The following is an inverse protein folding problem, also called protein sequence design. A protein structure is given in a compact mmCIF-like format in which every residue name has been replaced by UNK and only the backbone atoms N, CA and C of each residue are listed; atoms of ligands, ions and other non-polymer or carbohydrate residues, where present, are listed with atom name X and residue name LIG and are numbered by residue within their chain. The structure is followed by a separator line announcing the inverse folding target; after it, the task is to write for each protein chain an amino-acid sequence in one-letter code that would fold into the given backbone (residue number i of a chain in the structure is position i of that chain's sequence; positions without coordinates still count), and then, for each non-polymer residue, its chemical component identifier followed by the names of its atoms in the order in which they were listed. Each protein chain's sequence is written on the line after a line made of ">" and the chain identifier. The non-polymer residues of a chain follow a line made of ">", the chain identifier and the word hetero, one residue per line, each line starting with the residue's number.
data_IF_546316679478
#
_entry.id   IF_546316679478
#
_cell.length_a   1.000
_cell.length_b   1.000
_cell.length_c   1.000
_cell.angle_alpha   90.00
_cell.angle_beta   90.00
_cell.angle_gamma   90.00
#
_symmetry.space_group_name_H-M   'P 1'
#
loop_
_entity.id
_entity.type
_entity.pdbx_description
1 polymer ?
#
# COMPACT_ATOMS: atom_id res chain seq x y z
N UNK A 1 -29.58 -33.05 11.42
CA UNK A 1 -30.05 -32.24 9.84
C UNK A 1 -28.51 -31.30 9.72
N UNK A 2 -28.14 -31.72 8.55
CA UNK A 2 -26.77 -31.16 8.17
C UNK A 2 -27.16 -29.36 8.49
N UNK A 3 -26.04 -28.76 8.94
CA UNK A 3 -26.41 -27.65 9.16
C UNK A 3 -26.37 -26.73 7.28
N UNK A 4 -27.39 -26.14 7.11
CA UNK A 4 -27.10 -24.98 6.02
C UNK A 4 -26.62 -23.33 6.27
N UNK A 5 -25.86 -22.71 5.49
CA UNK A 5 -25.78 -21.49 5.49
C UNK A 5 -25.91 -20.66 4.42
N UNK A 6 -26.21 -19.41 5.02
CA UNK A 6 -26.78 -18.52 3.82
C UNK A 6 -25.33 -17.89 3.19
N UNK A 7 -25.67 -17.65 1.71
CA UNK A 7 -24.15 -17.00 1.30
C UNK A 7 -23.52 -15.74 2.30
N UNK A 8 -24.45 -15.32 2.83
CA UNK A 8 -23.94 -14.04 3.69
C UNK A 8 -23.20 -14.72 5.18
N UNK A 9 -23.41 -15.54 5.54
CA UNK A 9 -22.65 -16.31 6.45
C UNK A 9 -21.50 -17.22 5.82
N UNK A 10 -22.23 -17.64 4.80
CA UNK A 10 -20.59 -18.09 4.36
C UNK A 10 -18.91 -17.09 3.99
N UNK A 11 -19.90 -16.04 3.40
CA UNK A 11 -19.37 -14.84 3.17
C UNK A 11 -18.26 -14.53 4.42
N UNK A 12 -19.15 -14.42 5.55
CA UNK A 12 -18.50 -14.20 7.03
C UNK A 12 -17.28 -15.76 6.97
N UNK A 13 -17.65 -16.39 7.01
CA UNK A 13 -16.65 -17.55 7.49
C UNK A 13 -15.77 -17.61 6.65
N UNK A 14 -16.06 -17.27 5.46
CA UNK A 14 -14.38 -17.29 4.58
C UNK A 14 -13.76 -15.98 3.80
N UNK A 15 -14.23 -15.06 4.68
CA UNK A 15 -13.93 -13.75 4.73
C UNK A 15 -13.44 -13.20 3.14
N UNK A 16 -14.65 -13.31 2.94
CA UNK A 16 -15.00 -12.59 1.56
C UNK A 16 -16.63 -11.97 1.25
N UNK A 17 -16.61 -10.82 0.10
CA UNK A 17 -17.85 -10.41 -0.29
C UNK A 17 -19.03 -11.09 -0.21
N UNK A 18 -19.89 -11.07 -0.06
CA UNK A 18 -21.37 -11.87 -0.42
C UNK A 18 -21.69 -11.82 -1.75
N UNK A 19 -20.68 -10.63 -2.48
CA UNK A 19 -21.01 -11.10 -3.97
C UNK A 19 -20.11 -11.77 -4.36
N UNK A 20 -19.23 -11.92 -3.75
CA UNK A 20 -17.93 -13.31 -4.35
C UNK A 20 -18.30 -14.05 -4.22
N UNK A 21 -18.97 -14.34 -2.93
CA UNK A 21 -20.11 -15.90 -2.74
C UNK A 21 -20.94 -16.29 -3.55
N UNK A 22 -21.54 -15.53 -3.87
CA UNK A 22 -22.50 -15.63 -5.15
C UNK A 22 -22.04 -15.96 -6.56
N UNK A 23 -21.04 -15.08 -6.60
CA UNK A 23 -20.16 -14.90 -8.11
C UNK A 23 -19.95 -16.91 -7.83
N UNK A 24 -19.18 -17.22 -7.33
CA UNK A 24 -18.24 -18.51 -7.00
C UNK A 24 -19.74 -19.65 -6.69
N UNK A 25 -20.64 -19.57 -6.67
CA UNK A 25 -22.09 -20.38 -6.94
C UNK A 25 -22.16 -20.49 -8.02
N UNK A 26 -22.22 -19.35 -8.83
CA UNK A 26 -23.09 -19.08 -10.49
C UNK A 26 -21.62 -19.96 -10.96
N UNK A 27 -20.85 -19.86 -10.87
CA UNK A 27 -19.81 -20.62 -11.78
C UNK A 27 -19.30 -22.43 -10.99
N UNK A 28 -20.05 -22.61 -10.14
CA UNK A 28 -19.51 -23.69 -9.81
C UNK A 28 -19.00 -24.20 -8.72
N UNK A 29 -18.16 -23.42 -8.35
CA UNK A 29 -16.64 -23.10 -7.32
C UNK A 29 -17.69 -23.00 -6.15
N UNK A 30 -18.41 -22.99 -5.58
CA UNK A 30 -19.60 -23.08 -4.51
C UNK A 30 -20.80 -24.23 -4.73
N UNK A 31 -21.08 -25.62 -4.02
CA UNK A 31 -21.82 -26.39 -4.07
C UNK A 31 -22.70 -25.71 -3.35
N UNK A 32 -24.16 -24.84 -3.98
CA UNK A 32 -25.10 -24.19 -3.04
C UNK A 32 -26.75 -25.02 -3.50
N UNK A 33 -27.70 -25.24 -2.72
CA UNK A 33 -28.83 -25.44 -2.92
C UNK A 33 -29.58 -24.87 -3.37
N UNK A 34 -30.35 -24.25 -4.46
CA UNK A 34 -31.21 -23.32 -4.52
C UNK A 34 -32.77 -23.71 -3.80
N UNK A 35 -33.29 -23.03 -3.15
CA UNK A 35 -34.95 -22.97 -2.33
C UNK A 35 -35.92 -22.37 -3.59
N UNK A 36 -37.05 -22.94 -3.07
CA UNK A 36 -38.50 -22.94 -3.79
C UNK A 36 -38.27 -20.90 -3.89
N UNK A 37 -38.18 -20.13 -3.06
CA UNK A 37 -38.11 -18.85 -2.74
C UNK A 37 -36.96 -18.69 -3.36
N UNK A 38 -36.32 -18.73 -4.36
CA UNK A 38 -34.79 -18.29 -5.10
C UNK A 38 -34.01 -17.97 -4.42
N UNK A 39 -33.74 -18.15 -3.08
CA UNK A 39 -32.69 -18.18 -2.02
C UNK A 39 -31.71 -19.12 -2.61
N UNK A 40 -30.38 -19.01 -2.18
CA UNK A 40 -28.83 -20.16 -1.93
C UNK A 40 -29.05 -20.79 -0.36
N UNK A 41 -28.67 -22.08 -0.11
CA UNK A 41 -28.35 -22.58 1.36
C UNK A 41 -27.02 -23.45 0.58
N UNK A 42 -26.01 -23.08 1.53
CA UNK A 42 -24.95 -23.71 1.06
C UNK A 42 -24.48 -24.80 2.25
N UNK A 43 -24.36 -26.63 2.24
CA UNK A 43 -24.10 -26.77 3.05
C UNK A 43 -22.67 -26.59 3.99
N UNK A 44 -22.42 -26.81 5.33
CA UNK A 44 -21.53 -26.40 6.15
C UNK A 44 -20.14 -27.32 5.88
N UNK A 45 -20.76 -28.63 5.47
CA UNK A 45 -19.85 -29.34 4.58
C UNK A 45 -19.03 -29.21 3.70
N UNK A 46 -19.70 -28.08 2.90
CA UNK A 46 -18.74 -27.96 1.61
C UNK A 46 -17.74 -26.71 2.13
N UNK A 47 -17.38 -26.36 3.19
CA UNK A 47 -16.41 -25.53 3.82
C UNK A 47 -15.12 -25.85 4.25
N UNK A 48 -15.26 -27.40 5.06
CA UNK A 48 -14.33 -27.76 5.40
C UNK A 48 -13.22 -28.58 4.08
N UNK A 49 -13.84 -28.85 3.08
CA UNK A 49 -12.77 -28.55 1.73
C UNK A 49 -12.58 -27.44 1.60
N UNK A 50 -13.25 -26.41 1.60
CA UNK A 50 -12.13 -25.21 1.39
C UNK A 50 -11.12 -24.37 2.21
N UNK A 51 -11.48 -25.07 3.89
CA UNK A 51 -10.66 -24.75 5.01
C UNK A 51 -9.14 -25.35 4.82
N UNK A 52 -9.02 -26.63 3.12
CA UNK A 52 -8.00 -27.07 3.11
C UNK A 52 -7.54 -25.97 1.63
N UNK A 53 -8.31 -24.99 1.22
CA UNK A 53 -7.76 -24.48 0.03
C UNK A 53 -7.36 -23.35 0.70
N UNK A 54 -7.45 -22.62 1.86
CA UNK A 54 -7.33 -21.58 2.62
C UNK A 54 -6.07 -21.89 3.14
N UNK A 55 -5.63 -23.11 3.72
CA UNK A 55 -4.32 -23.77 4.16
C UNK A 55 -3.36 -23.82 3.03
N UNK A 56 -3.96 -24.28 1.57
CA UNK A 56 -3.30 -24.36 0.53
C UNK A 56 -2.82 -23.16 -0.03
N UNK A 57 -4.02 -22.02 -0.02
CA UNK A 57 -3.44 -20.63 -0.46
C UNK A 57 -2.04 -20.20 0.38
N UNK A 58 -2.22 -20.32 1.57
CA UNK A 58 -1.10 -19.85 2.67
C UNK A 58 -0.42 -20.98 2.10
N UNK A 59 -0.14 -21.65 1.93
CA UNK A 59 1.04 -22.77 1.24
C UNK A 59 1.55 -22.10 0.09
N UNK A 60 0.92 -21.62 -0.83
CA UNK A 60 1.33 -21.03 -1.99
C UNK A 60 1.86 -19.62 -2.38
N UNK A 61 1.03 -18.87 -0.95
CA UNK A 61 1.65 -17.71 -0.74
C UNK A 61 3.07 -17.56 0.01
N UNK A 62 3.56 -18.54 1.22
CA UNK A 62 4.75 -19.44 1.35
C UNK A 62 5.64 -19.81 0.57
N UNK A 63 4.99 -20.29 -0.69
CA UNK A 63 5.92 -20.86 -2.09
C UNK A 63 6.17 -19.76 -2.60
N UNK A 64 5.22 -19.00 -3.24
CA UNK A 64 5.43 -17.44 -3.65
C UNK A 64 6.41 -16.67 -3.09
N UNK A 65 6.46 -16.27 -1.83
CA UNK A 65 7.42 -15.63 -1.52
C UNK A 65 8.97 -15.63 -1.78
N UNK A 66 9.39 -17.44 -1.16
CA UNK A 66 10.49 -17.78 -1.34
C UNK A 66 10.99 -18.26 -2.62
N UNK A 67 10.08 -18.37 -4.11
CA UNK A 67 10.41 -18.35 -5.21
C UNK A 67 10.34 -17.12 -5.77
N UNK A 68 9.95 -16.10 -5.07
CA UNK A 68 9.83 -14.30 -5.30
C UNK A 68 11.02 -14.40 -5.36
N UNK A 69 12.05 -14.94 -3.94
CA UNK A 69 13.42 -14.07 -3.32
C UNK A 69 14.35 -14.91 -4.05
N UNK A 70 14.19 -15.85 -4.02
CA UNK A 70 15.45 -17.07 -5.15
C UNK A 70 15.47 -16.24 -6.61
N UNK A 71 13.87 -15.82 -7.11
CA UNK A 71 13.97 -14.88 -8.11
C UNK A 71 14.54 -13.94 -8.30
N UNK A 72 14.16 -12.68 -7.32
CA UNK A 72 15.11 -12.02 -7.20
C UNK A 72 16.29 -11.96 -6.87
N UNK A 73 17.24 -12.99 -6.30
CA UNK A 73 18.92 -12.98 -5.52
C UNK A 73 19.12 -13.59 -6.98
N UNK A 74 18.20 -14.53 -8.50
CA UNK A 74 18.98 -14.76 -9.47
C UNK A 74 18.88 -13.83 -10.73
N UNK A 75 18.38 -13.17 -10.70
CA UNK A 75 18.06 -12.04 -11.95
C UNK A 75 18.48 -10.42 -11.58
N UNK A 76 18.54 -10.15 -10.62
CA UNK A 76 18.50 -8.92 -9.97
C UNK A 76 19.78 -8.72 -10.25
N UNK A 77 19.83 -7.52 -11.27
CA UNK A 77 21.67 -7.48 -11.19
C UNK A 77 21.61 -5.36 -11.07
N UNK A 78 22.88 -4.92 -11.21
CA UNK A 78 22.98 -3.64 -10.96
C UNK A 78 22.41 -2.44 -12.22
N UNK A 79 22.66 -3.34 -13.58
CA UNK A 79 22.14 -2.18 -14.90
C UNK A 79 20.24 -2.95 -14.58
N UNK A 80 19.41 -4.06 -13.84
CA UNK A 80 18.40 -3.72 -13.30
C UNK A 80 18.05 -2.93 -12.10
N UNK A 81 18.61 -2.56 -11.15
CA UNK A 81 19.03 -1.83 -9.85
C UNK A 81 18.84 -0.30 -10.42
N UNK A 82 19.49 0.30 -11.61
CA UNK A 82 19.79 1.39 -12.31
C UNK A 82 18.76 2.14 -12.95
N UNK A 83 18.04 1.04 -13.85
CA UNK A 83 16.20 1.20 -14.05
C UNK A 83 15.54 1.48 -13.33
N UNK A 84 15.03 0.87 -12.01
CA UNK A 84 14.83 0.62 -11.05
C UNK A 84 14.76 2.10 -10.66
N UNK A 85 16.11 2.74 -10.22
CA UNK A 85 16.40 3.65 -9.61
C UNK A 85 15.54 5.32 -10.21
N UNK A 86 15.99 5.05 -11.72
CA UNK A 86 15.67 5.94 -12.35
C UNK A 86 14.16 5.94 -12.58
N UNK A 87 13.13 4.79 -12.97
CA UNK A 87 12.13 5.37 -12.61
C UNK A 87 11.16 5.63 -11.45
N UNK A 88 11.63 4.96 -10.13
CA UNK A 88 11.53 6.07 -9.03
C UNK A 88 11.53 7.29 -8.69
N UNK A 89 12.83 7.84 -9.32
CA UNK A 89 13.38 9.34 -9.25
C UNK A 89 12.58 10.64 -10.21
N UNK A 90 11.34 9.58 -11.27
CA UNK A 90 10.82 11.00 -12.16
C UNK A 90 9.82 11.04 -11.48
N UNK A 91 9.28 12.61 -11.50
CA UNK A 91 8.14 12.86 -11.49
C UNK A 91 6.93 12.63 -12.25
N UNK A 92 5.71 12.10 -11.94
CA UNK A 92 4.76 12.07 -12.73
C UNK A 92 5.00 10.51 -13.45
N UNK A 93 4.47 9.84 -14.27
CA UNK A 93 4.05 8.65 -14.71
C UNK A 93 4.67 8.39 -16.17
N UNK A 94 6.10 8.15 -16.29
CA UNK A 94 6.55 7.47 -17.60
C UNK A 94 6.49 6.85 -18.08
N UNK A 95 6.25 6.79 -19.31
CA UNK A 95 5.55 5.90 -20.71
C UNK A 95 6.84 5.59 -20.71
N UNK A 96 6.90 3.80 -21.39
CA UNK A 96 8.23 3.06 -21.91
C UNK A 96 8.86 3.68 -22.86
N UNK A 97 8.26 4.92 -23.80
CA UNK A 97 8.89 5.14 -24.57
C UNK A 97 9.71 6.43 -24.11
N UNK A 98 9.32 6.61 -22.99
CA UNK A 98 10.05 7.76 -22.18
C UNK A 98 11.69 7.59 -21.40
N UNK A 99 11.09 6.19 -20.54
CA UNK A 99 11.99 5.49 -20.29
C UNK A 99 13.32 4.79 -21.50
N UNK A 100 12.53 4.69 -22.48
CA UNK A 100 13.84 4.08 -23.57
C UNK A 100 14.90 5.15 -23.74
N UNK A 101 13.87 6.52 -23.92
CA UNK A 101 14.97 7.34 -24.03
C UNK A 101 16.18 7.92 -23.15
N UNK A 102 15.24 7.76 -21.77
CA UNK A 102 16.18 8.19 -20.64
C UNK A 102 17.26 7.38 -20.20
N UNK A 103 16.87 6.26 -21.16
CA UNK A 103 18.05 5.02 -20.77
C UNK A 103 18.78 4.51 -21.90
N UNK A 104 18.40 5.28 -23.24
CA UNK A 104 19.51 5.07 -24.55
C UNK A 104 19.29 4.00 -24.99
N UNK A 105 17.60 3.00 -24.74
CA UNK A 105 17.64 2.02 -25.09
C UNK A 105 16.47 1.86 -26.02
N UNK A 106 16.43 0.18 -26.94
CA UNK A 106 14.73 0.31 -27.30
C UNK A 106 13.77 0.04 -26.84
N UNK A 107 12.65 0.22 -26.83
CA UNK A 107 11.44 0.04 -26.17
C UNK A 107 11.89 -1.44 -25.64
N UNK A 108 11.55 -2.34 -26.79
CA UNK A 108 11.68 -3.36 -25.86
C UNK A 108 12.79 -4.03 -25.22
N UNK A 109 13.28 -3.59 -25.32
CA UNK A 109 14.84 -3.41 -23.61
C UNK A 109 13.94 -3.17 -23.18
N UNK A 110 13.07 -2.23 -22.70
CA UNK A 110 13.13 -1.95 -21.22
C UNK A 110 11.72 -2.45 -21.04
N UNK A 111 10.65 -3.11 -22.11
CA UNK A 111 10.00 -4.06 -21.58
C UNK A 111 10.40 -5.36 -21.37
N UNK A 112 11.70 -5.65 -21.55
CA UNK A 112 12.10 -7.19 -20.90
C UNK A 112 12.90 -6.67 -20.03
N UNK A 113 13.49 -5.34 -19.18
CA UNK A 113 14.08 -5.12 -18.21
C UNK A 113 12.80 -5.13 -16.88
N UNK A 114 11.55 -4.30 -17.43
CA UNK A 114 10.23 -4.66 -16.73
C UNK A 114 9.80 -5.45 -16.03
N UNK A 115 9.90 -6.44 -17.31
CA UNK A 115 9.27 -7.98 -17.23
C UNK A 115 10.56 -8.64 -16.15
N UNK A 116 11.56 -8.22 -16.44
CA UNK A 116 12.65 -9.37 -15.55
C UNK A 116 12.79 -9.24 -14.23
N UNK A 117 12.18 -7.25 -14.02
CA UNK A 117 11.84 -6.80 -12.49
C UNK A 117 10.36 -7.23 -11.92
N UNK A 118 9.78 -7.56 -12.75
CA UNK A 118 8.48 -8.42 -12.36
C UNK A 118 8.70 -9.87 -11.71
N UNK A 119 9.66 -10.33 -12.66
CA UNK A 119 9.97 -12.05 -12.29
C UNK A 119 10.53 -12.25 -11.94
N UNK A 120 11.42 -11.09 -10.72
CA UNK A 120 12.29 -10.69 -9.50
C UNK A 120 11.19 -10.52 -8.50
N UNK A 121 9.68 -10.66 -8.54
CA UNK A 121 9.45 -10.48 -7.60
C UNK A 121 8.97 -9.18 -7.10
N UNK A 122 9.09 -8.38 -7.90
CA UNK A 122 8.74 -6.51 -7.49
C UNK A 122 7.61 -6.22 -8.42
N UNK A 123 6.99 -5.82 -7.30
CA UNK A 123 5.31 -4.75 -7.70
C UNK A 123 5.60 -3.80 -7.70
N UNK A 124 4.49 -3.01 -8.72
CA UNK A 124 5.02 -1.40 -9.11
C UNK A 124 3.20 -0.88 -9.20
N UNK A 125 3.02 0.80 -8.30
CA UNK A 125 2.00 0.80 -8.58
C UNK A 125 2.37 2.60 -8.71
N UNK A 126 1.50 2.99 -9.19
CA UNK A 126 1.35 4.76 -9.21
C UNK A 126 1.53 5.05 -8.00
N UNK A 127 2.12 6.08 -7.33
CA UNK A 127 2.40 6.97 -6.33
C UNK A 127 1.32 7.73 -6.48
N UNK A 128 0.59 7.79 -5.60
CA UNK A 128 -0.96 8.55 -5.51
C UNK A 128 -1.03 10.07 -4.40
N UNK A 129 -0.94 11.04 -4.88
CA UNK A 129 -1.41 12.52 -4.09
C UNK A 129 -2.53 12.27 -3.30
N UNK A 130 -3.19 11.47 -2.15
CA UNK A 130 -4.21 11.14 -1.95
C UNK A 130 -5.15 12.63 -1.40
N UNK A 131 -4.31 13.81 -0.96
CA UNK A 131 -4.71 15.01 -0.61
C UNK A 131 -5.01 15.73 -1.69
N UNK A 132 -4.61 15.05 -2.83
CA UNK A 132 -4.65 15.93 -4.31
C UNK A 132 -6.41 15.48 -4.15
N UNK A 133 -6.69 14.27 -4.20
CA UNK A 133 -8.11 13.54 -3.97
C UNK A 133 -9.52 14.11 -3.06
N UNK A 134 -9.00 14.94 -2.25
CA UNK A 134 -9.89 15.30 -0.97
C UNK A 134 -9.89 14.90 -0.22
N UNK A 135 -8.86 13.23 0.39
CA UNK A 135 -8.62 12.47 1.17
C UNK A 135 -7.13 12.90 2.38
N UNK A 136 -7.70 12.88 3.59
CA UNK A 136 -6.71 12.90 4.32
C UNK A 136 -6.40 11.61 4.82
N UNK A 137 -5.43 10.84 5.81
CA UNK A 137 -4.85 9.56 6.34
C UNK A 137 -5.27 9.97 8.03
N UNK A 138 -5.86 8.68 8.48
CA UNK A 138 -6.01 8.68 9.97
C UNK A 138 -5.53 7.83 10.50
N UNK A 139 -4.51 7.34 10.57
CA UNK A 139 -3.85 6.42 11.85
C UNK A 139 -3.87 6.36 12.88
N UNK A 140 -5.05 5.09 13.30
CA UNK A 140 -5.55 4.54 14.53
C UNK A 140 -4.43 3.69 15.30
N UNK A 141 -4.31 3.78 16.55
CA UNK A 141 -3.85 2.70 16.95
C UNK A 141 -5.36 2.47 18.23
N UNK A 142 -5.26 1.06 18.26
CA UNK A 142 -6.11 0.49 19.25
C UNK A 142 -5.79 -0.44 20.80
N UNK A 143 -5.49 -0.35 21.37
CA UNK A 143 -4.52 -1.45 22.57
C UNK A 143 -5.24 -2.91 22.30
N UNK A 144 -6.23 -2.84 22.11
CA UNK A 144 -6.53 -4.68 21.86
C UNK A 144 -7.05 -4.92 19.82
N UNK A 145 -6.68 -6.35 19.72
CA UNK A 145 -7.23 -6.78 18.38
C UNK A 145 -8.98 -6.52 18.30
N UNK A 146 -9.36 -6.22 17.83
CA UNK A 146 -10.93 -6.22 17.30
C UNK A 146 -10.95 -7.12 15.96
N UNK A 147 -12.09 -8.33 15.73
CA UNK A 147 -12.14 -8.31 14.58
C UNK A 147 -12.14 -7.32 13.22
N UNK A 148 -11.78 -7.15 12.14
CA UNK A 148 -12.13 -6.79 11.00
C UNK A 148 -13.80 -6.24 10.60
N UNK A 149 -14.34 -6.90 10.92
CA UNK A 149 -15.88 -7.17 10.65
C UNK A 149 -16.16 -5.97 11.49
N UNK A 150 -15.84 -6.09 12.70
CA UNK A 150 -15.96 -5.09 13.26
C UNK A 150 -15.92 -3.63 13.63
N UNK A 151 -14.27 -3.66 12.69
CA UNK A 151 -14.17 -2.24 11.81
C UNK A 151 -14.88 -1.02 11.58
N UNK A 152 -14.89 -0.26 11.12
CA UNK A 152 -15.80 0.69 10.48
C UNK A 152 -15.07 -0.06 8.84
N UNK A 153 -16.00 -0.44 7.98
CA UNK A 153 -15.22 -0.66 6.98
C UNK A 153 -14.73 0.59 5.76
N UNK A 154 -15.79 1.82 6.45
CA UNK A 154 -15.97 2.36 5.39
C UNK A 154 -14.48 3.63 5.25
N UNK A 155 -13.84 3.39 3.89
CA UNK A 155 -12.48 4.21 4.16
C UNK A 155 -11.41 4.00 4.61
N UNK A 156 -11.54 2.42 5.17
CA UNK A 156 -10.62 1.61 6.13
C UNK A 156 -9.77 0.82 5.03
N UNK A 157 -8.20 1.54 4.73
CA UNK A 157 -7.43 1.09 4.01
C UNK A 157 -5.97 0.37 4.35
N UNK A 158 -5.77 0.20 6.03
CA UNK A 158 -5.28 -0.83 6.60
C UNK A 158 -5.48 -1.61 7.60
N UNK A 159 -5.39 -2.22 7.76
CA UNK A 159 -5.73 -3.01 9.11
C UNK A 159 -4.28 -4.52 9.13
N UNK A 160 -3.86 -3.79 10.84
CA UNK A 160 -2.44 -5.18 11.25
C UNK A 160 -2.78 -4.91 12.84
N UNK A 161 -2.10 -6.65 13.14
CA UNK A 161 -2.63 -6.62 14.66
C UNK A 161 -0.87 -6.06 15.06
N UNK A 162 -1.27 -5.27 16.01
CA UNK A 162 0.27 -4.75 16.57
C UNK A 162 0.84 -5.86 17.40
N UNK A 163 2.20 -5.97 17.25
CA UNK A 163 2.90 -7.06 18.05
C UNK A 163 3.38 -6.73 19.45
N UNK A 164 2.87 -6.82 20.86
CA UNK A 164 2.54 -8.47 21.08
C UNK A 164 1.03 -8.15 21.30
N UNK A 165 0.30 -6.86 21.40
CA UNK A 165 -1.14 -6.34 21.64
C UNK A 165 -1.32 -5.11 21.00
N UNK A 166 -2.53 -5.28 20.71
CA UNK A 166 -3.09 -3.90 19.91
C UNK A 166 -3.51 -3.99 18.38
N UNK A 167 -3.94 -3.30 17.61
CA UNK A 167 -4.05 -2.64 16.23
C UNK A 167 -4.06 -1.40 15.98
N UNK A 168 -3.35 -2.06 14.55
CA UNK A 168 -3.00 -0.23 13.83
C UNK A 168 -4.03 -0.52 12.60
N UNK A 169 -5.17 0.98 12.54
CA UNK A 169 -5.73 1.20 11.23
C UNK A 169 -4.99 2.24 10.85
N UNK A 170 -5.36 2.34 9.27
CA UNK A 170 -5.23 3.19 8.45
C UNK A 170 -7.42 3.61 7.93
N UNK A 171 -7.42 4.84 7.85
CA UNK A 171 -8.27 5.69 6.89
C UNK A 171 -8.04 6.40 6.25
N UNK A 172 -8.76 6.85 4.66
CA UNK A 172 -8.10 7.46 4.26
C UNK A 172 -10.30 8.61 4.03
N UNK A 173 -9.69 9.26 5.06
CA UNK A 173 -11.19 10.12 4.99
C UNK A 173 -11.03 11.38 4.57
N UNK A 174 -12.38 11.64 3.84
CA UNK A 174 -12.47 13.25 3.09
C UNK A 174 -12.16 14.33 3.74
N UNK A 175 -11.33 15.46 3.27
CA UNK A 175 -10.96 16.50 4.32
C UNK A 175 -12.04 17.17 4.92
N UNK A 176 -13.80 17.47 4.86
CA UNK A 176 -14.57 17.91 5.54
C UNK A 176 -14.99 17.33 6.65
N UNK A 177 -14.45 15.83 6.53
CA UNK A 177 -15.76 14.65 7.31
C UNK A 177 -14.70 14.89 9.01
N UNK A 178 -15.98 15.10 9.86
CA UNK A 178 -15.31 15.09 11.12
C UNK A 178 -14.98 13.75 11.26
N UNK A 179 -13.35 13.67 11.77
CA UNK A 179 -13.16 12.44 12.44
C UNK A 179 -13.03 11.83 13.79
N UNK A 180 -14.07 12.49 14.60
CA UNK A 180 -14.69 12.43 15.96
C UNK A 180 -15.98 11.10 15.68
N UNK A 181 -16.34 11.28 14.35
CA UNK A 181 -17.50 10.22 14.17
C UNK A 181 -16.91 8.58 13.78
N UNK A 182 -15.87 8.62 12.84
CA UNK A 182 -15.12 7.46 12.72
C UNK A 182 -14.53 7.09 14.45
N UNK A 183 -13.99 8.02 15.11
CA UNK A 183 -13.41 7.44 16.57
C UNK A 183 -14.63 7.20 17.60
N UNK A 184 -15.88 7.10 17.26
CA UNK A 184 -16.87 7.41 18.15
C UNK A 184 -17.60 5.78 17.51
N UNK A 185 -17.19 5.35 16.14
CA UNK A 185 -17.39 4.08 15.89
C UNK A 185 -16.73 3.28 16.25
N UNK A 186 -15.09 3.55 16.46
CA UNK A 186 -14.65 2.52 17.41
C UNK A 186 -15.05 2.57 19.04
N UNK A 187 -14.50 1.41 19.46
CA UNK A 187 -14.28 1.49 20.99
C UNK A 187 -13.88 2.03 21.69
N UNK A 188 -14.35 3.14 22.52
CA UNK A 188 -13.64 4.08 23.19
C UNK A 188 -12.39 3.32 23.77
N UNK A 189 -13.09 2.25 24.32
CA UNK A 189 -12.26 2.16 26.24
C UNK A 189 -10.97 1.05 25.26
N UNK A 190 -10.88 1.21 23.81
CA UNK A 190 -9.51 0.61 22.96
C UNK A 190 -8.57 1.57 22.43
N UNK A 191 -9.31 2.84 22.36
CA UNK A 191 -8.41 3.80 22.20
C UNK A 191 -7.09 4.46 22.30
N UNK A 192 -6.08 3.83 22.05
CA UNK A 192 -4.89 4.50 22.36
C UNK A 192 -4.39 5.63 21.78
N UNK A 193 -4.18 5.79 20.83
CA UNK A 193 -3.99 7.30 19.87
C UNK A 193 -3.96 7.40 18.74
N UNK A 194 -4.53 8.42 17.94
CA UNK A 194 -4.56 8.38 17.09
C UNK A 194 -4.03 9.65 16.12
N UNK A 195 -3.72 10.38 14.72
CA UNK A 195 -2.89 10.72 14.76
C UNK A 195 -2.97 11.40 12.66
N UNK A 196 -3.39 12.67 12.39
CA UNK A 196 -4.02 13.15 10.78
C UNK A 196 -2.52 13.11 10.18
N UNK A 197 -2.21 12.50 9.31
CA UNK A 197 -1.47 12.32 8.75
C UNK A 197 -1.69 13.06 6.99
N UNK A 198 -1.00 14.17 7.16
CA UNK A 198 -1.34 15.05 5.69
C UNK A 198 -0.51 14.74 4.61
N UNK A 199 0.63 14.01 4.70
CA UNK A 199 1.41 13.35 3.66
C UNK A 199 1.78 12.33 4.27
N UNK A 200 2.39 11.80 2.47
CA UNK A 200 3.06 10.17 2.19
C UNK A 200 3.59 10.29 1.60
N UNK A 201 5.02 9.71 2.08
CA UNK A 201 6.06 9.69 0.79
C UNK A 201 6.48 8.10 0.90
N UNK A 202 6.42 7.78 -0.46
CA UNK A 202 7.15 6.38 -0.52
C UNK A 202 8.72 5.93 -0.99
N UNK A 203 9.26 4.46 -0.41
CA UNK A 203 10.62 4.25 -0.54
C UNK A 203 10.96 4.16 -2.20
N UNK A 204 12.51 5.34 -2.20
CA UNK A 204 12.76 5.25 -3.69
C UNK A 204 14.19 4.38 -3.26
N UNK A 205 14.34 3.51 -3.10
CA UNK A 205 15.42 2.36 -2.86
C UNK A 205 16.80 2.88 -3.53
N UNK A 206 17.51 2.60 -3.25
CA UNK A 206 18.67 3.02 -3.75
C UNK A 206 19.73 1.45 -3.95
N UNK A 207 19.37 0.80 -4.80
CA UNK A 207 20.14 -0.63 -4.42
C UNK A 207 21.06 -0.53 -5.31
N UNK A 208 21.55 0.70 -5.74
CA UNK A 208 23.07 0.82 -6.04
C UNK A 208 24.05 1.26 -4.73
N UNK A 209 23.58 1.20 -3.72
CA UNK A 209 23.77 1.89 -2.88
C UNK A 209 24.07 0.80 -1.65
N UNK A 210 23.02 0.04 -1.35
CA UNK A 210 22.82 -0.77 -0.46
C UNK A 210 21.94 -2.18 -0.59
N UNK A 211 22.65 -2.52 -1.94
CA UNK A 211 22.53 -3.91 -2.43
C UNK A 211 24.15 -4.31 -2.73
N UNK A 212 24.47 -5.53 -2.52
CA UNK A 212 25.87 -5.85 -2.68
C UNK A 212 25.56 -7.09 -3.64
N UNK A 213 25.65 -6.92 -4.78
CA UNK A 213 25.56 -7.59 -6.33
C UNK A 213 25.96 -9.20 -6.22
N UNK A 214 27.25 -9.07 -5.54
CA UNK A 214 28.27 -10.37 -5.21
C UNK A 214 27.30 -11.58 -4.44
N UNK A 215 27.09 -10.72 -3.19
CA UNK A 215 26.55 -11.50 -1.82
C UNK A 215 25.04 -12.04 -1.89
N UNK A 216 24.65 -11.09 -3.07
CA UNK A 216 23.20 -11.07 -3.10
C UNK A 216 22.49 -10.85 -2.06
N UNK A 217 22.97 -9.85 -1.17
CA UNK A 217 21.80 -8.96 -0.02
C UNK A 217 21.88 -8.03 0.15
N UNK A 218 20.82 -7.59 0.87
CA UNK A 218 20.65 -6.01 1.10
C UNK A 218 21.39 -5.96 2.15
N UNK A 219 22.15 -4.09 2.34
CA UNK A 219 23.46 -4.08 3.37
C UNK A 219 22.66 -3.34 3.94
N UNK A 220 22.74 -3.18 5.57
CA UNK A 220 22.43 -2.43 6.63
C UNK A 220 23.68 -2.15 6.77
N UNK A 221 24.20 -0.57 6.27
CA UNK A 221 25.69 -0.14 6.37
C UNK A 221 25.04 1.69 7.17
N UNK A 222 25.09 1.44 8.62
CA UNK A 222 24.19 2.10 9.60
C UNK A 222 25.18 3.16 9.84
N UNK A 223 26.75 3.85 9.33
CA UNK A 223 27.53 4.60 8.97
C UNK A 223 27.31 5.72 8.33
N UNK A 224 27.01 4.68 6.86
CA UNK A 224 26.80 5.56 5.37
C UNK A 224 25.42 5.96 5.53
N UNK A 225 24.43 5.54 5.89
CA UNK A 225 22.93 6.24 7.07
C UNK A 225 23.20 7.29 7.37
N UNK A 226 24.28 7.34 8.34
CA UNK A 226 24.69 8.60 9.33
C UNK A 226 25.30 9.68 8.41
N UNK A 227 26.14 9.42 7.43
CA UNK A 227 26.83 10.03 6.57
C UNK A 227 25.76 10.90 5.82
N UNK A 228 25.08 10.27 4.91
CA UNK A 228 24.13 10.77 4.02
C UNK A 228 23.06 11.38 4.97
N UNK A 229 22.83 11.05 5.90
CA UNK A 229 21.81 12.07 6.92
C UNK A 229 22.46 13.27 7.45
N UNK A 230 23.95 13.83 7.38
CA UNK A 230 24.53 14.51 7.64
C UNK A 230 24.52 15.78 6.71
N UNK A 231 24.45 14.34 5.42
CA UNK A 231 24.55 15.52 3.89
C UNK A 231 23.46 16.02 3.82
N UNK A 232 22.06 15.30 4.30
CA UNK A 232 20.88 15.97 3.98
C UNK A 232 20.33 17.11 4.50
N UNK A 233 21.07 16.94 5.83
CA UNK A 233 20.61 17.59 7.09
C UNK A 233 20.30 19.23 7.10
N UNK A 234 18.96 19.70 7.00
CA UNK A 234 18.63 21.63 6.48
C UNK A 234 18.71 21.38 4.95
N UNK A 235 19.35 20.22 4.01
CA UNK A 235 18.97 20.95 2.52
C UNK A 235 17.97 20.01 1.77
N UNK A 236 17.08 19.13 2.80
CA UNK A 236 15.74 18.52 2.29
C UNK A 236 14.94 18.65 3.30
N UNK A 237 13.67 19.19 2.77
CA UNK A 237 12.13 19.64 3.11
C UNK A 237 11.20 18.78 2.61
N UNK A 238 10.40 18.16 3.55
CA UNK A 238 8.88 17.76 2.67
C UNK A 238 7.86 19.35 3.09
N UNK A 239 7.33 19.02 2.01
CA UNK A 239 6.39 20.27 2.04
C UNK A 239 5.12 20.14 2.39
N UNK A 240 4.24 20.79 3.04
CA UNK A 240 2.55 20.77 3.69
C UNK A 240 2.45 20.32 2.24
N UNK A 241 0.76 19.51 2.05
CA UNK A 241 0.18 19.44 1.31
C UNK A 241 -0.23 20.55 0.60
N UNK A 242 -0.76 20.71 -1.09
CA UNK A 242 -1.02 21.92 -1.70
C UNK A 242 -2.49 21.37 -1.90
N UNK A 243 -3.56 22.20 -1.69
CA UNK A 243 -4.58 22.49 -2.20
C UNK A 243 -5.44 21.63 -2.82
N UNK A 244 -6.55 20.19 -2.62
CA UNK A 244 -7.47 19.39 -3.11
C UNK A 244 -7.85 20.05 -4.14
N UNK A 245 -7.81 19.15 -5.44
CA UNK A 245 -8.42 19.28 -7.04
C UNK A 245 -9.42 18.81 -7.00
N UNK A 246 -10.52 19.50 -7.78
CA UNK A 246 -10.88 18.84 -8.27
C UNK A 246 -11.77 17.56 -8.88
N UNK A 247 -11.88 16.32 -8.63
CA UNK A 247 -11.78 15.08 -8.88
C UNK A 247 -13.07 14.51 -9.20
N UNK A 248 -12.94 13.75 -10.31
CA UNK A 248 -14.58 12.83 -10.02
C UNK A 248 -14.64 11.33 -10.10
N UNK A 249 -15.57 10.72 -10.69
CA UNK A 249 -15.59 9.43 -10.56
C UNK A 249 -14.44 8.85 -11.34
N UNK A 250 -14.40 9.28 -12.93
CA UNK A 250 -13.31 8.64 -14.00
C UNK A 250 -12.51 8.86 -13.17
N UNK A 251 -12.09 9.83 -12.77
CA UNK A 251 -10.37 10.14 -12.06
C UNK A 251 -9.83 8.98 -11.26
N UNK A 252 -10.55 9.25 -10.02
CA UNK A 252 -10.76 7.80 -9.10
C UNK A 252 -10.33 6.27 -9.84
N UNK A 253 -11.46 6.27 -10.77
CA UNK A 253 -11.55 4.94 -11.51
C UNK A 253 -9.74 4.73 -12.37
N UNK A 254 -9.19 5.70 -12.72
CA UNK A 254 -8.17 5.72 -13.62
C UNK A 254 -7.56 6.12 -12.36
N UNK A 255 -6.89 6.27 -11.41
CA UNK A 255 -6.50 6.27 -9.97
C UNK A 255 -6.14 4.85 -9.68
N UNK A 256 -7.24 4.25 -9.53
CA UNK A 256 -7.37 3.06 -8.62
C UNK A 256 -6.68 1.82 -9.25
N UNK A 257 -6.81 2.09 -10.81
CA UNK A 257 -6.23 0.85 -12.07
C UNK A 257 -4.78 1.09 -11.90
N UNK A 258 -4.44 2.55 -11.93
CA UNK A 258 -2.89 2.87 -11.72
C UNK A 258 -1.96 2.23 -10.71
N UNK A 259 -2.88 2.81 -9.59
CA UNK A 259 -2.36 2.16 -8.23
C UNK A 259 -1.76 0.40 -8.26
N UNK A 260 -2.61 -0.11 -9.09
CA UNK A 260 -2.22 -1.63 -9.22
C UNK A 260 -1.27 -1.73 -10.34
N UNK A 261 -1.45 -1.15 -11.48
CA UNK A 261 -0.02 -1.33 -12.24
C UNK A 261 -0.08 -0.13 -12.92
N UNK A 262 0.86 0.82 -12.63
CA UNK A 262 1.23 1.65 -13.24
C UNK A 262 1.42 2.12 -14.90
N UNK A 263 1.73 1.10 -15.52
CA UNK A 263 2.01 0.17 -16.87
C UNK A 263 0.96 -0.02 -17.60
N UNK A 264 -0.19 -0.28 -17.32
CA UNK A 264 -1.78 -0.40 -17.56
C UNK A 264 -1.76 0.83 -18.45
N UNK A 265 -2.00 0.17 -20.04
CA UNK A 265 -2.55 0.91 -21.06
C UNK A 265 -3.66 1.78 -20.82
N UNK A 266 -3.90 2.79 -21.54
CA UNK A 266 -5.33 3.79 -21.24
C UNK A 266 -6.59 3.42 -22.55
N UNK A 267 -6.56 2.05 -22.87
CA UNK A 267 -7.37 1.61 -23.11
C UNK A 267 -7.95 0.52 -22.35
N UNK A 268 -7.04 -0.10 -21.90
CA UNK A 268 -7.26 -1.41 -20.71
C UNK A 268 -7.96 -0.75 -19.47
N UNK A 269 -7.63 0.43 -19.47
CA UNK A 269 -8.26 1.34 -18.26
C UNK A 269 -9.65 1.73 -18.71
N UNK A 270 -10.01 1.89 -20.05
CA UNK A 270 -11.08 2.25 -20.60
C UNK A 270 -11.78 0.87 -20.41
N UNK A 271 -11.64 -0.33 -20.71
CA UNK A 271 -12.19 -1.24 -20.64
C UNK A 271 -12.68 -1.82 -19.29
N UNK A 272 -11.67 -1.32 -17.94
CA UNK A 272 -12.04 -1.80 -17.00
C UNK A 272 -13.00 -0.93 -15.97
N UNK A 273 -13.15 0.32 -16.59
CA UNK A 273 -13.97 1.36 -16.49
C UNK A 273 -15.53 0.80 -17.03
N UNK A 274 -15.75 0.26 -18.40
CA UNK A 274 -17.06 0.03 -19.07
C UNK A 274 -17.18 -1.17 -17.95
N UNK A 275 -16.70 -1.70 -17.40
CA UNK A 275 -17.09 -3.42 -16.05
C UNK A 275 -17.91 -2.29 -15.08
N UNK A 276 -17.94 -0.79 -14.62
CA UNK A 276 -18.96 -0.26 -13.45
C UNK A 276 -20.18 0.38 -14.65
N UNK A 277 -20.52 -0.34 -15.80
CA UNK A 277 -21.35 0.08 -16.25
C UNK A 277 -21.45 2.18 -17.30
N UNK A 278 -20.08 2.19 -17.19
CA UNK A 278 -19.84 3.39 -17.81
C UNK A 278 -19.10 3.44 -19.16
N UNK A 279 -19.75 3.88 -20.37
CA UNK A 279 -19.15 3.77 -21.32
C UNK A 279 -18.56 5.06 -21.79
N UNK A 280 -17.42 5.27 -22.02
CA UNK A 280 -16.50 6.62 -22.39
C UNK A 280 -15.70 6.17 -23.85
N UNK A 281 -15.83 7.38 -24.60
CA UNK A 281 -14.51 7.26 -25.51
C UNK A 281 -13.00 7.26 -25.06
N UNK A 282 -12.24 7.09 -25.94
CA UNK A 282 -10.22 7.19 -25.49
C UNK A 282 -10.58 8.38 -25.07
N UNK A 283 -10.53 9.31 -25.96
CA UNK A 283 -10.31 10.53 -25.78
C UNK A 283 -10.37 11.47 -24.68
N UNK A 284 -11.54 11.10 -24.31
CA UNK A 284 -12.36 11.19 -22.51
C UNK A 284 -11.47 11.10 -21.54
N UNK A 285 -11.22 9.65 -21.58
CA UNK A 285 -9.99 9.02 -20.70
C UNK A 285 -8.36 9.36 -20.59
N UNK A 286 -8.11 10.19 -21.87
CA UNK A 286 -7.02 10.25 -22.37
C UNK A 286 -6.94 11.65 -21.61
N UNK A 287 -7.79 12.50 -21.28
CA UNK A 287 -8.33 14.18 -21.23
C UNK A 287 -8.29 13.63 -19.54
N UNK A 288 -8.95 13.75 -19.09
CA UNK A 288 -8.86 13.02 -17.06
C UNK A 288 -7.71 12.61 -17.18
N UNK A 289 -6.80 11.27 -17.80
CA UNK A 289 -5.47 11.28 -17.42
C UNK A 289 -4.39 12.12 -17.44
N UNK A 290 -3.97 13.01 -18.45
CA UNK A 290 -3.12 13.68 -18.75
C UNK A 290 -3.66 15.25 -17.92
N UNK A 291 -5.03 15.52 -17.92
CA UNK A 291 -5.44 17.09 -17.83
C UNK A 291 -5.73 17.06 -16.08
N UNK A 292 -6.39 15.84 -15.55
CA UNK A 292 -6.91 16.48 -13.78
C UNK A 292 -5.35 15.61 -13.18
N UNK A 293 -4.68 14.34 -13.86
CA UNK A 293 -4.43 13.55 -12.92
C UNK A 293 -2.80 13.56 -13.20
N UNK A 294 -2.04 13.89 -13.96
CA UNK A 294 -0.86 13.99 -14.62
C UNK A 294 -0.56 15.85 -14.26
N UNK A 295 -1.20 16.75 -14.84
CA UNK A 295 -1.35 17.96 -14.69
C UNK A 295 -1.44 19.07 -13.29
N UNK A 296 -2.13 18.14 -12.40
CA UNK A 296 -2.63 18.32 -11.49
C UNK A 296 -1.42 17.31 -10.28
N UNK A 297 -0.78 16.89 -10.37
CA UNK A 297 0.14 16.32 -9.94
C UNK A 297 -0.47 14.90 -8.82
N UNK A 298 -1.28 14.96 -9.15
CA UNK A 298 -2.19 13.97 -8.50
C UNK A 298 -1.74 12.48 -8.50
N UNK A 299 -0.64 11.92 -9.69
CA UNK A 299 0.25 11.17 -9.95
C UNK A 299 1.56 11.37 -9.74
N UNK A 300 1.69 11.32 -8.60
CA UNK A 300 3.60 11.71 -8.42
C UNK A 300 4.00 10.95 -9.20
N UNK A 301 4.84 9.50 -9.54
CA UNK A 301 5.56 9.01 -10.09
C UNK A 301 5.42 7.21 -10.23
N UNK A 302 5.98 7.05 -10.13
CA UNK A 302 6.09 5.01 -10.17
C UNK A 302 7.02 4.91 -8.50
N UNK A 303 6.04 3.58 -7.96
CA UNK A 303 6.14 3.28 -6.58
C UNK A 303 6.46 2.28 -6.32
N UNK A 304 7.46 1.56 -5.69
CA UNK A 304 6.82 -0.19 -5.18
C UNK A 304 6.04 -0.57 -4.43
N UNK A 305 5.09 -1.34 -4.89
CA UNK A 305 4.37 -2.10 -4.05
C UNK A 305 4.62 -2.98 -3.09
N UNK A 306 5.58 -4.15 -3.64
CA UNK A 306 6.17 -5.40 -3.15
C UNK A 306 7.29 -5.21 -3.84
N UNK A 307 8.33 -5.02 -2.35
CA UNK A 307 9.99 -5.08 -2.68
C UNK A 307 10.40 -6.58 -2.26
N UNK A 308 11.20 -7.66 -3.26
CA UNK A 308 11.04 -8.79 -2.64
C UNK A 308 12.23 -9.08 -1.66
N UNK A 309 12.09 -8.42 -0.33
CA UNK A 309 13.20 -9.03 0.72
C UNK A 309 13.05 -10.31 0.95
N UNK A 310 14.21 -10.77 1.74
CA UNK A 310 15.19 -12.17 1.76
C UNK A 310 14.29 -12.18 2.87
N UNK A 311 14.04 -13.33 3.20
CA UNK A 311 13.22 -14.53 4.59
C UNK A 311 13.47 -13.86 5.90
N UNK A 312 15.02 -13.69 6.04
CA UNK A 312 15.06 -13.08 7.76
C UNK A 312 14.37 -11.70 7.69
N UNK A 313 13.75 -10.81 6.72
CA UNK A 313 13.13 -9.80 6.84
C UNK A 313 11.45 -10.11 6.81
N UNK A 314 11.60 -10.63 8.10
CA UNK A 314 9.99 -10.83 8.75
C UNK A 314 9.25 -9.93 9.75
N UNK A 315 10.08 -8.66 10.02
CA UNK A 315 9.17 -7.97 11.42
C UNK A 315 9.26 -6.23 10.25
N UNK A 316 7.50 -6.35 10.23
CA UNK A 316 7.01 -5.32 9.70
C UNK A 316 7.05 -4.08 11.32
N UNK A 317 7.07 -3.32 10.96
CA UNK A 317 7.41 -2.22 11.96
C UNK A 317 6.47 -1.09 11.91
N UNK A 318 6.03 -0.15 12.32
CA UNK A 318 5.97 1.60 12.63
C UNK A 318 6.61 2.13 13.53
N UNK A 319 7.75 3.07 13.35
CA UNK A 319 8.21 3.72 14.15
C UNK A 319 7.40 5.49 13.98
N UNK A 320 7.24 5.47 15.50
CA UNK A 320 6.70 7.32 15.49
C UNK A 320 8.39 8.01 15.86
N UNK A 321 8.00 9.54 15.19
CA UNK A 321 9.05 9.89 15.78
C UNK A 321 8.82 12.16 15.95
N UNK A 322 9.50 11.83 17.11
CA UNK A 322 8.98 13.20 17.16
C UNK A 322 10.40 14.18 17.52
N UNK A 323 10.35 15.61 17.43
CA UNK A 323 11.32 16.39 17.62
C UNK A 323 11.47 17.04 16.01
N UNK A 324 12.87 17.84 15.67
CA UNK A 324 13.33 19.16 15.10
C UNK A 324 12.96 18.64 13.58
N UNK A 325 11.97 19.38 12.78
CA UNK A 325 11.74 19.08 11.40
C UNK A 325 12.80 18.92 10.75
N UNK A 326 13.64 19.44 10.56
CA UNK A 326 14.84 19.05 9.69
C UNK A 326 15.55 18.77 9.94
N UNK A 327 16.19 18.09 10.85
CA UNK A 327 16.35 16.57 11.31
C UNK A 327 15.32 15.49 10.83
N UNK A 328 14.34 15.54 11.29
CA UNK A 328 12.89 14.35 11.13
C UNK A 328 13.21 14.39 9.04
N UNK A 329 13.26 15.66 8.81
CA UNK A 329 13.04 15.37 6.82
C UNK A 329 14.38 14.84 6.64
N UNK A 330 15.57 15.33 6.88
CA UNK A 330 16.59 14.30 6.81
C UNK A 330 16.84 13.26 6.98
N UNK A 331 16.28 12.62 7.86
CA UNK A 331 16.14 11.16 8.36
C UNK A 331 15.52 10.60 7.18
N UNK A 332 14.17 10.58 7.48
CA UNK A 332 12.94 10.02 6.52
C UNK A 332 13.60 10.09 5.17
N UNK A 333 14.17 11.47 4.64
CA UNK A 333 15.09 11.15 2.94
C UNK A 333 16.00 10.04 3.26
N UNK A 334 16.49 10.12 4.11
CA UNK A 334 17.91 9.28 4.07
C UNK A 334 17.31 7.74 4.25
N UNK A 335 16.49 7.50 5.00
CA UNK A 335 16.02 5.99 5.22
C UNK A 335 14.99 5.35 4.38
N UNK A 336 14.27 5.84 3.63
CA UNK A 336 13.36 6.02 2.54
C UNK A 336 14.35 6.01 1.05
N UNK A 337 15.71 5.65 1.06
CA UNK A 337 16.60 5.24 0.21
C UNK A 337 17.02 3.71 0.65
N UNK A 338 16.97 3.51 1.64
CA UNK A 338 17.04 2.11 1.73
C UNK A 338 16.15 0.81 1.74
N UNK A 339 15.87 0.12 1.15
CA UNK A 339 15.63 -1.20 0.46
C UNK A 339 13.85 -1.75 1.26
N UNK A 340 14.50 -1.82 3.18
CA UNK A 340 13.76 -1.80 3.96
C UNK A 340 12.76 -0.68 4.42
N UNK A 341 12.94 0.13 4.23
CA UNK A 341 12.29 1.37 4.45
C UNK A 341 10.79 1.61 3.23
N UNK A 342 10.06 1.72 3.75
CA UNK A 342 8.74 1.62 2.36
C UNK A 342 7.69 2.72 2.27
N UNK A 343 8.01 3.58 3.37
CA UNK A 343 7.27 4.32 3.12
C UNK A 343 7.33 5.70 4.02
N UNK A 344 6.89 6.77 4.56
CA UNK A 344 6.55 7.83 5.66
C UNK A 344 5.61 8.01 5.83
N UNK A 345 4.87 8.75 6.71
CA UNK A 345 4.04 9.69 6.96
C UNK A 345 4.73 10.73 7.90
N UNK A 346 4.00 11.97 7.55
CA UNK A 346 4.12 13.30 7.78
C UNK A 346 2.60 13.58 8.75
N UNK A 347 2.62 13.84 9.97
CA UNK A 347 1.66 15.15 10.91
C UNK A 347 2.55 16.24 10.84
N UNK A 348 2.66 17.13 10.22
CA UNK A 348 3.01 18.45 10.25
C UNK A 348 2.45 19.37 10.92
N UNK A 349 1.18 18.86 11.24
CA UNK A 349 0.78 19.97 12.76
C UNK A 349 0.69 19.69 14.18
N UNK A 350 1.17 18.54 14.44
CA UNK A 350 1.81 17.88 15.45
C UNK A 350 3.41 17.64 15.32
N UNK A 351 3.89 17.93 14.44
CA UNK A 351 5.62 17.82 14.55
C UNK A 351 6.23 16.02 14.47
N UNK A 352 5.15 15.18 13.88
CA UNK A 352 5.34 14.19 13.72
C UNK A 352 5.71 13.44 12.77
N UNK A 353 6.39 12.58 12.30
CA UNK A 353 6.92 11.26 11.41
C UNK A 353 6.65 10.18 11.61
N UNK A 354 5.95 9.01 10.98
CA UNK A 354 5.88 7.70 11.14
C UNK A 354 6.85 7.05 10.25
N UNK A 355 7.51 6.10 10.01
CA UNK A 355 8.55 5.26 9.10
C UNK A 355 7.78 3.99 9.28
N UNK A 356 7.62 3.51 7.86
CA UNK A 356 7.01 1.91 7.96
C UNK A 356 7.90 1.27 6.97
N UNK A 357 8.55 0.07 7.73
CA UNK A 357 9.48 -0.71 6.85
C UNK A 357 9.40 -2.14 7.26
N UNK A 358 10.27 -2.85 6.87
CA UNK A 358 10.72 -4.29 6.85
C UNK A 358 12.00 -4.54 7.17
N UNK A 359 12.46 -4.92 8.33
CA UNK A 359 13.41 -4.88 8.80
C UNK A 359 14.02 -6.68 9.17
N UNK A 360 15.06 -7.01 9.26
CA UNK A 360 15.56 -8.45 10.58
C UNK A 360 15.37 -8.09 11.46
N UNK A 361 14.96 -9.18 11.92
CA UNK A 361 14.79 -9.10 13.71
C UNK A 361 16.01 -8.57 14.24
N UNK A 362 17.10 -8.79 14.02
CA UNK A 362 18.69 -8.27 14.55
C UNK A 362 19.13 -7.20 14.68
N UNK A 363 17.95 -6.41 13.38
CA UNK A 363 18.38 -4.89 13.20
C UNK A 363 17.48 -3.95 13.69
N UNK A 364 16.83 -4.59 14.51
CA UNK A 364 15.49 -3.54 15.54
C UNK A 364 15.78 -3.11 16.42
N UNK A 365 16.90 -3.42 17.35
CA UNK A 365 17.55 -2.74 18.64
C UNK A 365 18.68 -1.52 17.66
N UNK A 366 19.63 -1.91 16.91
CA UNK A 366 20.56 -1.25 16.20
C UNK A 366 19.58 0.35 15.06
N UNK A 367 18.52 -0.74 14.90
CA UNK A 367 17.38 0.53 14.57
C UNK A 367 17.35 1.84 15.40
N UNK A 368 16.72 0.94 16.61
CA UNK A 368 16.08 2.23 17.82
C UNK A 368 17.17 2.68 18.29
N UNK A 369 18.54 2.87 18.41
CA UNK A 369 19.35 3.25 18.66
C UNK A 369 20.18 4.06 17.75
N UNK A 370 20.39 3.53 16.67
CA UNK A 370 20.40 4.67 15.38
C UNK A 370 19.12 6.11 15.42
N UNK A 371 17.95 5.62 15.32
CA UNK A 371 17.22 6.86 15.52
C UNK A 371 16.95 7.88 16.66
N UNK A 372 17.42 6.92 17.87
CA UNK A 372 17.85 7.97 19.51
C UNK A 372 18.60 8.72 19.03
N UNK A 373 20.26 8.10 18.30
CA UNK A 373 21.59 9.15 18.29
C UNK A 373 21.07 10.33 17.33
N UNK A 374 20.22 10.20 16.65
CA UNK A 374 20.27 11.08 15.58
C UNK A 374 19.67 12.49 15.99
N UNK A 375 20.89 13.66 16.16
CA UNK A 375 20.80 14.75 16.85
C UNK A 375 19.55 16.10 16.32
N UNK A 376 18.46 15.94 17.24
CA UNK A 376 17.01 16.88 17.17
C UNK A 376 15.77 15.97 16.78
N UNK A 377 15.86 14.59 16.83
CA UNK A 377 15.26 13.55 17.27
C UNK A 377 14.78 13.28 19.12
N UNK A 378 14.09 13.91 19.45
CA UNK A 378 13.38 13.51 20.75
C UNK A 378 13.00 12.17 21.62
N UNK A 379 12.00 11.65 20.77
CA UNK A 379 10.94 10.97 20.89
C UNK A 379 11.22 10.00 19.87
N UNK A 380 11.44 8.51 20.61
CA UNK A 380 11.20 7.30 19.12
C UNK A 380 10.48 6.03 20.04
N UNK A 381 9.37 5.79 18.81
CA UNK A 381 8.41 4.73 19.56
C UNK A 381 8.17 3.79 18.49
N UNK A 382 8.69 2.55 18.50
CA UNK A 382 8.55 2.00 17.50
C UNK A 382 7.26 0.62 18.25
N UNK A 383 7.03 0.50 17.13
CA UNK A 383 5.45 -0.87 17.48
C UNK A 383 6.19 -1.88 16.09
N UNK A 384 6.23 -2.93 16.29
CA UNK A 384 6.12 -4.42 15.37
C UNK A 384 4.54 -4.63 15.51
N UNK A 385 4.38 -5.05 14.12
CA UNK A 385 3.02 -5.75 13.17
C UNK A 385 3.35 -6.93 12.51
N UNK A 386 2.18 -7.26 12.52
CA UNK A 386 2.31 -8.84 12.34
C UNK A 386 1.46 -8.96 10.54
N UNK A 387 2.69 -9.04 10.18
CA UNK A 387 3.05 -8.92 8.76
C UNK A 387 2.19 -9.87 8.22
N UNK A 388 1.73 -10.88 8.37
CA UNK A 388 1.05 -12.51 7.70
C UNK A 388 -0.36 -12.12 8.20
N UNK A 389 -0.94 -10.95 9.51
CA UNK A 389 -2.26 -10.93 9.25
C UNK A 389 -2.61 -9.58 8.94
N UNK A 390 -2.07 -8.78 8.25
CA UNK A 390 -2.48 -7.50 7.57
C UNK A 390 -3.14 -7.64 6.31
N UNK A 391 -4.02 -6.39 6.29
CA UNK A 391 -4.62 -6.23 4.87
C UNK A 391 -4.49 -5.38 4.22
N UNK A 392 -4.87 -4.76 3.35
CA UNK A 392 -4.54 -3.41 2.65
C UNK A 392 -5.50 -3.13 1.23
N UNK A 393 -6.35 -2.13 1.04
CA UNK A 393 -6.80 -1.85 0.55
C UNK A 393 -6.95 -0.84 -0.65
N UNK A 394 -7.36 -0.49 -1.78
CA UNK A 394 -6.89 0.56 -3.00
C UNK A 394 -7.79 1.31 -2.38
N UNK A 395 -7.65 2.83 -3.58
CA UNK A 395 -8.99 4.19 -2.90
C UNK A 395 -9.93 3.91 -3.19
N UNK A 396 -10.79 4.48 -2.31
CA UNK A 396 -12.10 4.21 -2.08
C UNK A 396 -12.49 4.82 -3.00
N UNK A 397 -14.22 3.99 -3.96
CA UNK A 397 -14.35 4.86 -5.03
C UNK A 397 -15.72 4.26 -5.29
N UNK A 398 -16.71 3.23 -4.38
CA UNK A 398 -17.40 2.29 -5.06
C UNK A 398 -18.82 2.89 -4.64
N UNK A 399 -18.66 2.98 -3.36
CA UNK A 399 -20.16 3.67 -2.48
C UNK A 399 -19.95 4.87 -1.92
N UNK A 400 -18.21 5.18 -1.48
CA UNK A 400 -17.64 6.38 -0.86
C UNK A 400 -17.85 7.05 -1.76
N UNK A 401 -17.89 7.17 -3.03
CA UNK A 401 -17.83 8.44 -3.91
C UNK A 401 -18.99 8.88 -4.92
N UNK A 402 -19.50 9.54 -5.08
CA UNK A 402 -20.77 9.60 -5.71
C UNK A 402 -21.11 11.43 -6.16
N UNK A 403 -21.38 12.06 -7.22
CA UNK A 403 -21.71 13.00 -7.43
C UNK A 403 -20.68 14.17 -7.67
N UNK A 404 -19.63 13.42 -7.99
CA UNK A 404 -18.56 14.48 -6.93
C UNK A 404 -17.65 14.31 -6.19
N UNK A 405 -18.59 13.92 -5.33
CA UNK A 405 -18.61 14.18 -3.77
C UNK A 405 -18.23 13.04 -2.73
N UNK A 406 -17.63 12.82 -1.89
CA UNK A 406 -17.04 11.97 -1.17
C UNK A 406 -18.08 11.90 -0.34
N UNK A 407 -19.01 10.90 0.09
CA UNK A 407 -19.99 9.92 0.55
C UNK A 407 -19.52 8.89 1.94
N UNK A 408 -20.09 9.17 3.45
CA UNK A 408 -20.07 8.17 4.25
C UNK A 408 -21.35 7.37 4.74
N UNK A 409 -20.96 5.68 4.27
CA UNK A 409 -21.93 4.88 4.89
C UNK A 409 -21.39 3.93 5.67
N UNK A 410 -21.81 3.94 6.68
CA UNK A 410 -21.36 2.58 7.46
C UNK A 410 -22.48 1.90 7.35
N UNK A 411 -21.97 0.43 7.00
CA UNK A 411 -22.95 -0.55 7.11
C UNK A 411 -22.30 -1.96 7.78
#
# INVERSE_FOLDING_TARGET
>A
MKKMLTPKEVAVNIGVSYWTVLRMIKKGELKALKTPGGHYRIPAYSLSEKLYYSYSTKYRERSSVRENIEAFKKHFTRDLAKVLEIMQAHQGLLTISDLARILGLHISSVWYKIKKLRAGGFAFGADIDHYKLGLIKLFVFLDRIISISDVPSAFLRYYVPVVPRGLFLTYYLPLKYDIDDILKSLPKAFLEHYWVIEETYYSRPKYTLYYDFDKKNIVFDWLLMEGRYKEKLGKVFFAKPEAPTRVDLIDLLIAKELEKNPFMSLRDIQLRIKIHGINLKYGRVLRHFRNHLLKRGVIRGIRLRLVPLPTEYNILFIARLNGNQRSLHALISTLLEHPSFTGAGIAFEEDEVFIIGVIPFSEIVTLTAFLESINGVKEVEIKLLDRSKRRAFTIPYAREFHHGMWILKFK
#
